data_IF_192535660259
#
_entry.id   IF_192535660259
#
_cell.length_a   1.000
_cell.length_b   1.000
_cell.length_c   1.000
_cell.angle_alpha   90.00
_cell.angle_beta   90.00
_cell.angle_gamma   90.00
#
_symmetry.space_group_name_H-M   'P 1'
#
loop_
_entity.id
_entity.type
_entity.pdbx_description
1 polymer ?
#
# COMPACT_ATOMS: atom_id res chain seq x y z
N UNK A 1 -8.96 -26.50 59.45
CA UNK A 1 -8.11 -25.87 59.17
C UNK A 1 -7.97 -26.19 57.80
N UNK A 2 -8.61 -25.83 56.79
CA UNK A 2 -8.63 -26.74 55.44
C UNK A 2 -7.81 -25.52 54.54
N UNK A 3 -7.36 -25.74 53.93
CA UNK A 3 -6.51 -25.09 52.56
C UNK A 3 -7.60 -25.43 51.32
N UNK A 4 -8.28 -24.71 50.94
CA UNK A 4 -8.65 -24.61 49.14
C UNK A 4 -7.56 -24.06 48.94
N UNK A 5 -7.01 -24.87 47.31
CA UNK A 5 -6.24 -24.19 46.46
C UNK A 5 -7.62 -24.11 45.26
N UNK A 6 -7.77 -22.67 45.12
CA UNK A 6 -8.53 -22.09 44.32
C UNK A 6 -7.72 -21.87 42.85
N UNK A 7 -7.71 -22.02 42.14
CA UNK A 7 -6.91 -22.04 39.99
C UNK A 7 -7.48 -20.30 39.99
N UNK A 8 -6.81 -20.48 39.00
CA UNK A 8 -6.84 -19.68 37.92
C UNK A 8 -7.06 -17.26 37.91
N UNK A 9 -6.36 -17.03 38.05
CA UNK A 9 -6.53 -15.58 37.54
C UNK A 9 -5.14 -14.37 37.17
N UNK A 10 -4.42 -15.14 36.56
CA UNK A 10 -3.29 -14.38 36.34
C UNK A 10 -3.71 -13.24 35.13
N UNK A 11 -3.91 -11.99 35.72
CA UNK A 11 -4.24 -10.98 34.67
C UNK A 11 -2.70 -10.77 33.70
N UNK A 12 -2.30 -11.28 32.73
CA UNK A 12 -2.01 -10.53 31.97
C UNK A 12 -2.12 -9.45 31.34
N UNK A 13 -1.09 -8.50 31.89
CA UNK A 13 -1.46 -7.32 31.27
C UNK A 13 -0.11 -6.85 30.45
N UNK A 14 -0.20 -7.89 29.18
CA UNK A 14 0.35 -7.65 28.02
C UNK A 14 -0.21 -5.83 27.46
N UNK A 15 0.71 -5.13 27.75
CA UNK A 15 0.25 -3.52 27.49
C UNK A 15 0.19 -3.68 25.50
N UNK A 16 -0.76 -3.67 25.43
CA UNK A 16 -1.51 -3.79 23.69
C UNK A 16 -0.56 -2.49 23.53
N UNK A 17 0.46 -2.68 22.66
CA UNK A 17 1.33 -1.94 22.32
C UNK A 17 0.42 -0.81 21.19
N UNK A 18 0.13 0.44 21.32
CA UNK A 18 -0.81 1.84 20.86
C UNK A 18 0.06 1.86 19.70
N UNK A 19 -0.34 1.35 18.54
CA UNK A 19 0.17 1.48 17.28
C UNK A 19 -0.52 3.23 17.26
N UNK A 20 0.03 4.33 16.71
CA UNK A 20 -0.40 5.31 16.32
C UNK A 20 -1.60 5.33 14.70
N UNK A 21 -2.68 5.93 15.92
CA UNK A 21 -4.26 5.66 15.10
C UNK A 21 -4.11 6.55 13.76
N UNK A 22 -2.94 6.01 12.70
CA UNK A 22 -2.95 6.73 11.65
C UNK A 22 -2.42 5.37 10.75
N UNK A 23 -3.18 3.89 10.87
CA UNK A 23 -3.17 3.48 10.00
C UNK A 23 -3.51 3.35 8.61
N UNK A 24 -2.36 3.48 7.75
CA UNK A 24 -2.63 3.98 6.24
C UNK A 24 -3.41 2.81 5.78
N UNK A 25 -4.16 3.49 4.77
CA UNK A 25 -5.51 2.12 4.36
C UNK A 25 -4.36 0.69 3.86
N UNK A 26 -5.06 -0.28 4.54
CA UNK A 26 -4.71 -1.50 3.84
C UNK A 26 -5.77 -2.00 3.29
N UNK A 27 -5.18 -1.75 1.68
CA UNK A 27 -6.26 -2.24 0.73
C UNK A 27 -6.59 -3.97 0.79
N UNK A 28 -6.00 -4.75 1.19
CA UNK A 28 -6.28 -6.04 0.80
C UNK A 28 -7.70 -6.30 1.15
N UNK A 29 -8.33 -5.60 1.73
CA UNK A 29 -10.11 -6.29 2.14
C UNK A 29 -10.73 -5.28 1.29
N UNK A 30 -10.35 -4.36 0.81
CA UNK A 30 -11.32 -3.38 -0.26
C UNK A 30 -11.14 -3.04 -1.53
N UNK A 31 -11.01 -3.72 -2.39
CA UNK A 31 -10.29 -3.93 -4.16
C UNK A 31 -11.09 -2.34 -4.69
N UNK A 32 -12.26 -2.08 -4.24
CA UNK A 32 -12.70 -1.60 -4.84
C UNK A 32 -12.28 0.14 -4.49
N UNK A 33 -12.51 0.17 -3.34
CA UNK A 33 -11.50 1.27 -2.52
C UNK A 33 -10.06 1.64 -3.25
N UNK A 34 -9.35 0.71 -3.51
CA UNK A 34 -8.09 0.65 -3.95
C UNK A 34 -8.19 1.49 -5.60
N UNK A 35 -8.97 0.99 -6.31
CA UNK A 35 -9.39 1.44 -7.52
C UNK A 35 -9.67 2.78 -7.85
N UNK A 36 -10.32 3.19 -6.67
CA UNK A 36 -10.57 4.22 -7.02
C UNK A 36 -9.53 5.48 -6.29
N UNK A 37 -8.45 5.23 -5.32
CA UNK A 37 -7.80 5.80 -4.74
C UNK A 37 -6.51 6.02 -6.16
N UNK A 38 -6.28 4.78 -6.57
CA UNK A 38 -5.59 4.90 -7.97
C UNK A 38 -5.70 5.59 -9.21
N UNK A 39 -6.98 5.75 -9.05
CA UNK A 39 -7.41 6.84 -10.65
C UNK A 39 -7.49 8.03 -9.94
N UNK A 40 -7.79 8.54 -8.79
CA UNK A 40 -7.77 9.48 -8.13
C UNK A 40 -6.24 9.81 -8.04
N UNK A 41 -5.78 9.51 -7.35
CA UNK A 41 -3.90 9.91 -7.46
C UNK A 41 -3.68 9.72 -9.21
N UNK A 42 -4.38 9.63 -9.82
CA UNK A 42 -3.96 9.68 -11.34
C UNK A 42 -3.87 10.91 -12.00
N UNK A 43 -5.22 10.82 -11.59
CA UNK A 43 -5.92 12.59 -11.94
C UNK A 43 -5.01 13.88 -11.42
N UNK A 44 -4.63 13.67 -10.03
CA UNK A 44 -3.55 14.49 -9.41
C UNK A 44 -2.50 14.84 -9.65
N UNK A 45 -1.88 13.97 -10.19
CA UNK A 45 -0.12 13.56 -10.45
C UNK A 45 -0.05 14.20 -12.24
N UNK A 46 -0.59 14.86 -12.92
CA UNK A 46 -0.81 15.84 -14.26
C UNK A 46 0.64 16.37 -14.20
N UNK A 47 1.01 16.99 -12.95
CA UNK A 47 2.16 18.31 -13.14
C UNK A 47 3.39 17.69 -12.48
N UNK A 48 3.51 16.38 -11.92
CA UNK A 48 4.65 15.92 -11.13
C UNK A 48 5.44 15.51 -12.20
N UNK A 49 6.95 15.89 -11.78
CA UNK A 49 8.21 15.30 -12.64
C UNK A 49 8.65 14.31 -11.69
N UNK A 50 8.38 14.32 -10.20
CA UNK A 50 9.08 13.49 -9.44
C UNK A 50 9.03 11.67 -10.36
N UNK A 51 9.84 11.07 -10.40
CA UNK A 51 10.14 9.84 -10.61
C UNK A 51 8.95 8.85 -10.37
N UNK A 52 8.57 8.05 -11.15
CA UNK A 52 7.02 7.07 -10.66
C UNK A 52 7.87 6.57 -9.18
N UNK A 53 8.87 5.37 -9.28
CA UNK A 53 9.63 5.18 -8.06
C UNK A 53 9.57 5.63 -7.00
N UNK A 54 10.13 6.78 -7.22
CA UNK A 54 9.82 7.52 -5.80
C UNK A 54 8.46 8.26 -5.09
N UNK A 55 7.51 8.55 -5.97
CA UNK A 55 5.92 8.24 -5.54
C UNK A 55 5.82 7.43 -5.29
N UNK A 56 5.50 5.87 -5.27
CA UNK A 56 5.15 4.64 -5.02
C UNK A 56 6.33 5.11 -3.86
N UNK A 57 7.14 5.16 -3.91
CA UNK A 57 7.83 4.61 -2.11
C UNK A 57 7.55 5.98 -1.21
N UNK A 58 7.17 6.95 -1.10
CA UNK A 58 6.38 8.07 -0.42
C UNK A 58 4.77 8.37 -0.36
N UNK A 59 4.39 8.09 -1.27
CA UNK A 59 2.75 8.23 -1.18
C UNK A 59 2.67 6.73 -1.16
N UNK A 60 2.60 6.22 0.33
CA UNK A 60 2.10 4.78 0.98
C UNK A 60 0.30 4.95 1.48
N UNK A 61 -0.15 6.11 1.36
CA UNK A 61 -1.53 6.51 1.53
C UNK A 61 -2.39 5.70 0.05
N UNK A 62 -1.45 5.55 -1.23
CA UNK A 62 -1.84 4.95 -2.99
C UNK A 62 -1.26 3.75 -2.39
N UNK A 63 0.01 3.88 -2.24
CA UNK A 63 0.87 2.14 -2.73
C UNK A 63 1.46 1.66 -1.09
N UNK A 64 0.28 1.69 -0.50
CA UNK A 64 0.68 1.19 0.87
C UNK A 64 1.59 -0.29 0.61
N UNK A 65 2.55 -0.36 1.48
CA UNK A 65 3.45 -1.44 1.20
C UNK A 65 4.43 -1.60 0.11
N UNK A 66 4.37 -1.00 -0.61
CA UNK A 66 5.34 -0.92 -1.79
C UNK A 66 6.26 -0.32 -1.43
N UNK A 67 7.03 -1.32 -0.83
CA UNK A 67 8.68 -0.75 -0.49
C UNK A 67 10.18 -0.55 -1.74
N UNK A 68 11.28 -0.39 -1.41
CA UNK A 68 11.93 -0.36 -2.68
C UNK A 68 11.51 -1.58 -3.26
N UNK A 69 11.54 -2.52 -2.98
CA UNK A 69 12.16 -4.12 -4.19
C UNK A 69 10.95 -3.96 -4.34
N UNK A 70 9.56 -4.25 -3.72
CA UNK A 70 7.67 -3.96 -4.69
C UNK A 70 8.00 -3.34 -5.46
N UNK A 71 8.42 -2.05 -5.42
CA UNK A 71 7.93 -1.05 -6.30
C UNK A 71 8.59 -0.94 -7.90
N UNK A 72 10.16 -1.54 -7.80
CA UNK A 72 10.65 -2.17 -8.68
C UNK A 72 10.36 -3.47 -9.40
N UNK A 73 9.65 -4.11 -8.55
CA UNK A 73 8.54 -5.45 -9.11
C UNK A 73 8.17 -5.31 -9.99
N UNK A 74 7.14 -3.97 -9.27
CA UNK A 74 6.20 -3.57 -10.05
C UNK A 74 5.88 -3.02 -11.46
N UNK A 75 7.33 -2.00 -11.42
CA UNK A 75 7.62 -1.48 -12.62
C UNK A 75 8.15 -1.66 -13.46
N UNK A 76 8.80 -3.03 -13.15
CA UNK A 76 9.45 -4.12 -14.31
C UNK A 76 8.50 -4.85 -14.63
N UNK A 77 7.45 -5.49 -13.63
CA UNK A 77 6.12 -6.26 -14.19
C UNK A 77 5.40 -5.05 -15.53
N UNK A 78 5.25 -4.00 -15.38
CA UNK A 78 4.55 -3.49 -15.96
C UNK A 78 5.52 -2.64 -17.27
N UNK A 79 6.40 -2.75 -17.32
CA UNK A 79 7.63 -2.39 -18.33
C UNK A 79 7.43 -0.35 -18.45
N UNK A 80 7.23 -0.21 -17.07
CA UNK A 80 7.98 1.55 -17.08
C UNK A 80 9.27 1.44 -16.37
N UNK A 81 9.75 2.88 -17.07
CA UNK A 81 11.17 3.32 -16.60
C UNK A 81 10.81 3.72 -15.15
N UNK A 82 11.85 3.28 -14.09
CA UNK A 82 11.65 4.14 -13.14
C UNK A 82 11.50 5.31 -12.57
N UNK A 83 11.98 6.41 -13.47
CA UNK A 83 12.58 7.72 -13.84
C UNK A 83 11.66 7.82 -14.48
N UNK A 84 10.70 7.56 -15.24
CA UNK A 84 9.13 7.82 -15.64
C UNK A 84 8.20 8.96 -14.71
N UNK A 85 7.89 10.20 -14.95
CA UNK A 85 7.34 10.98 -14.03
C UNK A 85 6.07 10.14 -14.67
N UNK A 86 5.10 10.34 -12.94
CA UNK A 86 3.55 9.71 -13.07
C UNK A 86 2.66 10.41 -14.20
N UNK A 87 3.35 11.90 -14.52
CA UNK A 87 1.95 12.42 -15.53
C UNK A 87 2.22 11.73 -17.18
N UNK A 88 3.27 11.11 -17.25
CA UNK A 88 3.87 10.18 -18.83
C UNK A 88 2.97 8.97 -18.12
N UNK A 89 2.99 8.15 -17.38
CA UNK A 89 2.57 7.00 -16.80
C UNK A 89 0.94 7.14 -16.77
N UNK A 90 0.39 8.47 -16.31
CA UNK A 90 -1.15 8.79 -16.24
C UNK A 90 -1.79 9.14 -17.64
N UNK A 91 -1.11 10.09 -18.64
CA UNK A 91 -1.18 10.45 -19.91
C UNK A 91 -2.04 8.98 -20.80
N UNK A 92 -1.00 8.45 -20.96
CA UNK A 92 -1.48 7.05 -21.87
C UNK A 92 -2.34 6.03 -20.88
N UNK A 93 -3.68 5.73 -21.52
CA UNK A 93 -4.35 4.57 -21.25
C UNK A 93 -3.46 3.64 -21.12
N UNK A 94 -3.13 3.00 -22.03
CA UNK A 94 -1.91 1.55 -22.13
C UNK A 94 -1.23 1.56 -21.08
N UNK A 95 -0.24 2.45 -20.56
CA UNK A 95 0.59 2.87 -19.84
C UNK A 95 -0.15 2.68 -18.78
N UNK A 96 -0.80 3.58 -18.60
CA UNK A 96 -2.07 3.22 -17.48
C UNK A 96 -2.26 2.11 -16.67
N UNK A 97 -2.99 1.40 -17.76
CA UNK A 97 -3.90 -0.05 -17.51
C UNK A 97 -2.44 -0.70 -17.34
N UNK A 98 -1.91 -0.99 -18.14
CA UNK A 98 -0.54 -1.82 -17.22
C UNK A 98 0.01 -1.56 -16.06
N UNK A 99 -0.24 -0.13 -15.49
CA UNK A 99 0.76 -0.47 -13.94
C UNK A 99 -0.55 -0.38 -13.14
N UNK A 100 -1.33 -0.02 -13.30
CA UNK A 100 -2.84 0.15 -12.64
C UNK A 100 -2.82 -1.57 -12.19
N UNK A 101 -3.53 -1.95 -13.60
CA UNK A 101 -3.16 -4.17 -13.13
C UNK A 101 -2.47 -4.68 -12.79
N UNK A 102 -0.63 -4.21 -12.59
CA UNK A 102 0.33 -4.89 -11.82
C UNK A 102 0.14 -4.60 -10.25
N UNK A 103 -0.08 -3.13 -10.25
CA UNK A 103 -0.17 -3.03 -8.18
C UNK A 103 -1.43 -3.29 -7.70
N UNK A 104 -2.59 -3.72 -8.41
CA UNK A 104 -3.77 -4.34 -8.10
C UNK A 104 -3.27 -6.04 -8.20
N UNK A 105 -2.89 -6.64 -8.87
CA UNK A 105 -2.65 -7.92 -8.53
C UNK A 105 -1.52 -8.61 -7.59
N UNK A 106 -0.19 -7.06 -7.55
CA UNK A 106 0.57 -7.40 -6.15
C UNK A 106 -0.29 -7.35 -5.25
N UNK A 107 -0.88 -6.74 -4.72
CA UNK A 107 -1.66 -5.99 -3.74
C UNK A 107 -2.81 -7.37 -3.37
N UNK A 108 -3.34 -7.98 -4.61
CA UNK A 108 -4.32 -9.37 -4.63
C UNK A 108 -3.34 -10.55 -3.60
N UNK A 109 -2.21 -10.47 -4.00
CA UNK A 109 -1.31 -11.75 -3.98
C UNK A 109 -0.59 -11.86 -2.33
N UNK A 110 -1.06 -10.45 -1.21
CA UNK A 110 -0.29 -10.47 -0.37
C UNK A 110 -1.64 -11.06 0.94
#
# INVERSE_FOLDING_TARGET
MIISNDELGQSDHRQQTDYPSRSKPVYSHEPDTKVAALETWCREMVDTSTPIFLVMKTTQTVFNGSGTQEATDQLQKAFISPLMPPCQVCQSDSVWERFKTVVLEYEATR
#
